data_IF_184708190886
#
_entry.id   IF_184708190886
#
_cell.length_a   1.000
_cell.length_b   1.000
_cell.length_c   1.000
_cell.angle_alpha   90.00
_cell.angle_beta   90.00
_cell.angle_gamma   90.00
#
_symmetry.space_group_name_H-M   'P 1'
#
loop_
_entity.id
_entity.type
_entity.pdbx_description
1 polymer ?
#
# COMPACT_ATOMS: atom_id res chain seq x y z
N UNK A 1 52.76 -27.34 -62.30
CA UNK A 1 52.42 -26.76 -61.37
C UNK A 1 51.65 -26.10 -61.14
N UNK A 2 50.59 -26.63 -60.88
CA UNK A 2 49.33 -25.94 -60.62
C UNK A 2 48.99 -25.99 -59.26
N UNK A 3 49.07 -24.38 -59.10
CA UNK A 3 48.88 -23.84 -57.58
C UNK A 3 46.85 -23.35 -57.50
N UNK A 4 46.05 -23.98 -56.93
CA UNK A 4 44.74 -23.40 -56.44
C UNK A 4 44.89 -22.46 -55.52
N UNK A 5 44.56 -21.39 -55.57
CA UNK A 5 44.05 -20.68 -54.50
C UNK A 5 43.06 -20.68 -54.05
N UNK A 6 42.74 -21.18 -52.50
CA UNK A 6 41.43 -21.07 -51.96
C UNK A 6 40.76 -19.84 -51.58
N UNK A 7 39.73 -19.24 -51.55
CA UNK A 7 38.98 -18.09 -51.25
C UNK A 7 38.28 -18.45 -49.88
N UNK A 8 39.24 -17.55 -48.79
CA UNK A 8 38.49 -17.75 -47.50
C UNK A 8 37.19 -16.87 -47.41
N UNK A 9 36.20 -17.16 -47.23
CA UNK A 9 35.06 -15.99 -47.05
C UNK A 9 34.88 -16.00 -45.99
N UNK A 10 34.88 -14.96 -45.07
CA UNK A 10 34.26 -14.35 -43.83
C UNK A 10 32.90 -14.06 -43.51
N UNK A 11 32.10 -15.16 -43.09
CA UNK A 11 31.13 -14.63 -42.63
C UNK A 11 31.30 -13.68 -41.60
N UNK A 12 30.33 -12.65 -42.10
CA UNK A 12 30.41 -11.52 -40.82
C UNK A 12 28.96 -12.18 -40.14
N UNK A 13 29.04 -12.91 -39.10
CA UNK A 13 27.44 -12.93 -37.93
C UNK A 13 27.12 -11.52 -37.86
N UNK A 14 26.18 -10.43 -38.10
CA UNK A 14 25.70 -9.46 -37.30
C UNK A 14 25.06 -9.95 -36.62
N UNK A 15 24.92 -9.94 -34.56
CA UNK A 15 24.45 -9.81 -33.65
C UNK A 15 23.21 -9.17 -33.64
N UNK A 16 22.04 -8.85 -33.92
CA UNK A 16 21.17 -7.95 -33.92
C UNK A 16 21.17 -8.44 -32.59
N UNK A 17 21.29 -7.88 -31.42
CA UNK A 17 20.51 -7.60 -30.31
C UNK A 17 19.45 -7.16 -30.09
N UNK A 18 18.19 -8.26 -29.92
CA UNK A 18 17.15 -7.54 -29.51
C UNK A 18 16.69 -6.75 -28.04
N UNK A 19 16.42 -5.92 -28.15
CA UNK A 19 16.24 -5.05 -26.75
C UNK A 19 15.51 -6.25 -25.30
N UNK A 20 15.71 -6.67 -24.75
CA UNK A 20 15.24 -7.19 -23.64
C UNK A 20 13.96 -7.02 -23.38
N UNK A 21 12.57 -6.58 -23.29
CA UNK A 21 11.73 -6.36 -22.81
C UNK A 21 11.81 -6.31 -21.32
N UNK A 22 12.13 -6.24 -20.75
CA UNK A 22 12.05 -5.79 -18.93
C UNK A 22 10.40 -5.96 -18.64
N UNK A 23 10.41 -7.39 -18.28
CA UNK A 23 9.06 -7.47 -17.45
C UNK A 23 9.39 -7.10 -16.29
N UNK A 24 8.61 -5.70 -15.83
CA UNK A 24 8.77 -5.58 -14.05
C UNK A 24 8.37 -6.78 -13.15
N UNK A 25 9.37 -7.05 -12.30
CA UNK A 25 9.13 -8.18 -11.45
C UNK A 25 7.82 -7.98 -10.65
N UNK A 26 6.30 -8.65 -10.65
CA UNK A 26 5.45 -7.73 -10.16
C UNK A 26 5.93 -7.67 -8.51
N UNK A 27 5.76 -6.25 -7.60
CA UNK A 27 5.86 -6.31 -6.54
C UNK A 27 4.95 -6.61 -5.59
N UNK A 28 5.82 -7.10 -4.15
CA UNK A 28 4.82 -7.86 -3.03
C UNK A 28 4.66 -6.68 -2.04
N UNK A 29 3.96 -6.81 -1.22
CA UNK A 29 3.84 -5.77 0.09
C UNK A 29 3.97 -6.60 1.10
N UNK A 30 4.72 -5.94 2.11
CA UNK A 30 4.78 -6.34 3.77
C UNK A 30 3.24 -5.54 4.09
N UNK A 31 3.43 -5.66 5.20
CA UNK A 31 2.09 -5.05 6.51
C UNK A 31 2.62 -3.94 6.66
N UNK A 32 1.45 -2.73 6.26
CA UNK A 32 1.64 -1.44 6.35
C UNK A 32 2.06 -0.75 7.36
N UNK A 33 2.25 -0.73 8.29
CA UNK A 33 1.92 -0.33 9.68
C UNK A 33 3.44 -1.36 10.71
N UNK A 34 3.83 -0.65 11.53
CA UNK A 34 4.87 -1.38 12.77
C UNK A 34 4.63 -2.30 13.46
N UNK A 35 4.94 -3.28 13.61
CA UNK A 35 4.64 -4.56 14.08
C UNK A 35 5.54 -4.39 16.01
N UNK A 36 6.03 -4.17 16.28
CA UNK A 36 7.08 -3.27 17.19
C UNK A 36 5.44 -3.94 18.73
N UNK A 37 5.85 -4.33 19.73
CA UNK A 37 5.41 -5.03 20.50
C UNK A 37 4.31 -3.90 21.43
N UNK A 38 4.50 -2.77 21.28
CA UNK A 38 3.89 -1.62 21.51
C UNK A 38 3.02 -0.32 20.52
N UNK A 39 3.49 -0.79 19.33
CA UNK A 39 2.79 -1.02 18.16
C UNK A 39 1.47 -1.56 17.68
N UNK A 40 1.74 -2.21 16.28
CA UNK A 40 0.27 -3.18 15.97
C UNK A 40 1.01 -4.73 16.18
N UNK A 41 2.11 -4.53 17.41
CA UNK A 41 2.44 -6.07 17.94
C UNK A 41 1.32 -6.45 18.72
N UNK A 42 1.42 -7.63 19.28
CA UNK A 42 0.43 -8.19 20.33
C UNK A 42 -0.74 -7.76 20.45
N UNK A 43 -1.29 -7.66 19.16
CA UNK A 43 -2.73 -6.91 18.98
C UNK A 43 -3.38 -5.24 19.28
N UNK A 44 -1.95 -4.76 19.21
CA UNK A 44 -2.29 -2.72 19.03
C UNK A 44 -2.91 -2.80 17.55
N UNK A 45 -3.35 -3.53 16.74
CA UNK A 45 -4.06 -3.20 15.62
C UNK A 45 -4.86 -4.45 15.21
N UNK A 46 -5.69 -3.77 14.13
CA UNK A 46 -7.26 -4.99 14.20
C UNK A 46 -7.47 -4.79 12.39
N UNK A 47 -7.66 -5.90 12.14
CA UNK A 47 -8.35 -5.42 10.34
C UNK A 47 -10.10 -5.30 10.94
N UNK A 48 -10.46 -3.76 10.20
CA UNK A 48 -11.87 -3.11 10.85
C UNK A 48 -13.16 -3.37 9.57
N UNK A 49 -12.28 -3.37 8.54
CA UNK A 49 -12.59 -3.93 6.98
C UNK A 49 -11.69 -4.21 5.89
N UNK A 50 -12.32 -4.85 5.18
CA UNK A 50 -11.68 -4.94 3.66
C UNK A 50 -12.27 -4.71 2.74
N UNK A 51 -11.41 -4.48 1.67
CA UNK A 51 -12.70 -3.82 0.37
C UNK A 51 -14.00 -4.44 0.14
N UNK A 52 -14.79 -3.98 -0.25
CA UNK A 52 -16.28 -4.55 -0.73
C UNK A 52 -16.13 -4.48 -2.18
N UNK A 53 -15.97 -6.07 -2.32
CA UNK A 53 -16.40 -6.56 -3.80
C UNK A 53 -18.01 -6.57 -3.96
N UNK A 54 -18.91 -6.04 -3.74
CA UNK A 54 -19.85 -6.08 -4.67
C UNK A 54 -20.93 -6.45 -3.18
N UNK A 55 -20.83 -6.64 -2.00
CA UNK A 55 -21.13 -6.71 -0.61
C UNK A 55 -20.80 -8.24 -0.07
N UNK A 56 -18.97 -7.89 -0.39
CA UNK A 56 -18.29 -9.39 -0.13
C UNK A 56 -17.05 -9.08 0.22
N UNK A 57 -16.25 -9.37 1.35
CA UNK A 57 -14.64 -8.97 1.22
C UNK A 57 -13.65 -10.40 0.16
N UNK A 58 -12.52 -10.26 0.36
CA UNK A 58 -12.01 -10.94 -0.50
C UNK A 58 -11.93 -12.20 -0.49
N UNK A 59 -12.05 -12.94 0.94
CA UNK A 59 -12.96 -13.76 1.27
C UNK A 59 -14.40 -14.80 1.58
N UNK A 60 -15.17 -13.91 0.50
CA UNK A 60 -16.23 -13.57 0.71
C UNK A 60 -17.07 -13.48 2.10
N UNK A 61 -16.53 -13.09 3.07
CA UNK A 61 -17.18 -12.75 4.02
C UNK A 61 -17.61 -10.97 4.29
N UNK A 62 -18.00 -10.50 5.35
CA UNK A 62 -19.00 -9.32 5.49
C UNK A 62 -18.46 -8.38 6.08
N UNK A 63 -16.90 -8.59 6.47
CA UNK A 63 -15.79 -7.47 7.32
C UNK A 63 -15.73 -6.51 6.36
N UNK A 64 -16.51 -5.48 5.95
CA UNK A 64 -16.35 -4.72 5.03
C UNK A 64 -17.58 -3.60 5.17
N UNK A 65 -17.67 -2.39 4.40
CA UNK A 65 -18.67 -1.85 4.26
C UNK A 65 -18.94 -1.23 2.74
N UNK A 66 -19.74 -0.43 2.60
CA UNK A 66 -20.72 -0.57 0.88
C UNK A 66 -19.55 0.50 0.24
N UNK A 67 -19.37 0.28 -0.60
CA UNK A 67 -18.05 1.07 -1.69
C UNK A 67 -16.50 1.44 -0.97
N UNK A 68 -16.16 0.63 0.08
CA UNK A 68 -15.17 0.45 0.52
C UNK A 68 -14.10 0.44 -0.38
N UNK A 69 -12.91 0.76 -0.26
CA UNK A 69 -11.87 0.78 -1.43
C UNK A 69 -10.65 0.34 -0.96
N UNK A 70 -10.68 -0.17 -0.06
CA UNK A 70 -9.40 -0.82 0.22
C UNK A 70 -9.46 -1.48 2.14
N UNK A 71 -8.47 -1.53 2.17
CA UNK A 71 -8.15 -2.33 3.59
C UNK A 71 -8.12 -1.21 5.02
N UNK A 72 -8.68 -1.31 6.27
CA UNK A 72 -8.63 -0.61 7.44
C UNK A 72 -8.02 -1.43 8.46
N UNK A 73 -6.67 -0.85 8.74
CA UNK A 73 -5.95 -1.49 9.97
C UNK A 73 -6.35 -0.59 10.91
N UNK A 74 -7.53 -0.91 12.15
CA UNK A 74 -8.14 0.30 13.54
C UNK A 74 -6.54 0.24 14.00
N UNK A 75 -6.79 1.05 14.82
CA UNK A 75 -5.65 1.43 16.01
C UNK A 75 -6.69 0.93 17.43
N UNK A 76 -6.12 -0.63 17.66
CA UNK A 76 -6.20 -1.01 19.26
C UNK A 76 -6.15 0.69 20.35
N UNK A 77 -7.25 0.70 20.85
CA UNK A 77 -6.83 1.98 21.78
C UNK A 77 -7.45 3.17 21.58
N UNK A 78 -7.87 3.39 19.84
CA UNK A 78 -8.31 4.13 19.41
C UNK A 78 -7.26 5.25 19.44
N UNK A 79 -8.13 6.93 20.42
CA UNK A 79 -7.46 7.88 20.08
C UNK A 79 -6.42 8.05 20.93
N UNK A 80 -5.99 7.38 22.24
CA UNK A 80 -5.03 7.01 22.70
C UNK A 80 -4.09 6.47 22.35
N UNK A 81 -3.98 5.33 21.28
CA UNK A 81 -3.20 4.51 20.61
C UNK A 81 -2.46 5.74 19.45
N UNK A 82 -3.26 6.76 18.92
CA UNK A 82 -2.91 7.43 17.89
C UNK A 82 -1.94 8.48 18.79
N UNK A 83 -2.25 8.78 19.72
CA UNK A 83 -1.48 9.81 20.36
C UNK A 83 -0.08 9.06 20.84
N UNK A 84 -0.11 8.11 21.03
CA UNK A 84 1.48 7.41 20.96
C UNK A 84 2.17 7.01 19.99
N UNK A 85 1.39 7.21 18.94
CA UNK A 85 2.37 7.73 17.47
C UNK A 85 2.42 5.96 16.89
N UNK A 86 1.64 5.98 15.81
CA UNK A 86 1.75 4.69 15.43
C UNK A 86 2.37 4.68 13.72
N UNK A 87 3.85 3.88 13.64
CA UNK A 87 4.42 3.95 12.56
C UNK A 87 3.81 3.17 11.47
N UNK A 88 3.30 4.45 10.30
CA UNK A 88 3.29 3.52 8.80
C UNK A 88 4.25 3.43 8.40
N UNK A 89 4.46 2.60 7.66
CA UNK A 89 5.88 2.18 6.96
C UNK A 89 5.57 1.66 5.20
N UNK A 90 6.85 1.99 4.52
CA UNK A 90 6.34 2.10 3.19
C UNK A 90 6.61 0.23 2.96
N UNK A 91 5.54 -0.28 2.33
CA UNK A 91 5.30 -1.58 2.20
C UNK A 91 5.98 -2.13 1.28
N UNK A 92 6.82 -1.26 -0.18
CA UNK A 92 7.46 -1.72 -1.02
C UNK A 92 8.15 -0.96 -1.34
N UNK A 93 9.16 -1.01 -2.50
CA UNK A 93 10.22 -0.10 -2.35
C UNK A 93 9.43 0.79 -3.88
N UNK A 94 9.72 2.10 -3.74
CA UNK A 94 9.01 2.63 -4.78
C UNK A 94 9.61 4.60 -4.68
N UNK A 95 8.79 5.04 -5.35
CA UNK A 95 8.96 6.55 -5.24
C UNK A 95 7.36 7.50 -5.41
N UNK A 96 7.32 8.09 -3.72
CA UNK A 96 6.16 9.36 -3.78
C UNK A 96 5.97 10.07 -4.82
N UNK A 97 4.95 9.78 -5.25
CA UNK A 97 4.12 10.03 -6.66
C UNK A 97 3.63 11.21 -6.22
N UNK A 98 2.52 10.95 -4.89
CA UNK A 98 1.87 12.49 -3.90
C UNK A 98 1.49 12.50 -2.73
N UNK A 99 1.33 13.63 -1.87
CA UNK A 99 1.22 13.49 -0.88
C UNK A 99 0.63 14.60 -0.61
N UNK A 100 -0.25 15.00 0.58
CA UNK A 100 -0.98 16.00 1.06
C UNK A 100 -0.83 15.62 2.85
N UNK A 101 -0.02 16.42 3.27
CA UNK A 101 -0.33 16.82 5.09
C UNK A 101 -0.77 18.07 5.43
N UNK A 102 -0.51 18.34 6.49
CA UNK A 102 -1.23 19.16 7.81
C UNK A 102 -2.69 19.26 7.73
N UNK A 103 -3.84 18.80 6.90
CA UNK A 103 -5.02 18.55 7.87
C UNK A 103 -5.02 18.17 9.04
N UNK A 104 -6.53 18.81 9.15
CA UNK A 104 -7.11 18.48 10.93
C UNK A 104 -6.81 16.87 10.86
N UNK A 105 -6.56 15.92 11.77
CA UNK A 105 -6.35 14.73 12.10
C UNK A 105 -6.70 13.78 13.72
N UNK A 106 -8.06 14.65 13.92
CA UNK A 106 -8.90 13.92 14.98
C UNK A 106 -10.09 13.68 14.94
N UNK A 107 -10.81 13.00 13.27
CA UNK A 107 -11.38 12.90 13.05
C UNK A 107 -12.28 12.29 13.05
N UNK A 108 -13.64 11.99 13.69
CA UNK A 108 -14.77 11.28 14.21
C UNK A 108 -16.01 11.72 13.56
N UNK A 109 -16.53 11.01 12.23
CA UNK A 109 -17.19 11.06 11.21
C UNK A 109 -18.96 11.05 12.67
N UNK A 110 -18.69 9.82 13.06
CA UNK A 110 -20.23 9.75 13.95
C UNK A 110 -20.18 10.44 15.35
N UNK A 111 -18.90 11.53 16.01
CA UNK A 111 -19.55 12.44 16.69
C UNK A 111 -19.51 13.81 15.54
N UNK A 112 -21.16 14.01 14.71
CA UNK A 112 -21.02 15.22 14.00
C UNK A 112 -21.26 16.58 15.10
N UNK A 113 -21.81 16.49 16.17
CA UNK A 113 -22.16 17.01 17.12
C UNK A 113 -20.80 18.04 17.56
N UNK A 114 -19.46 17.50 17.47
CA UNK A 114 -18.21 18.32 17.32
C UNK A 114 -17.80 19.10 16.46
N UNK A 115 -17.83 20.37 16.09
CA UNK A 115 -17.40 20.92 14.79
C UNK A 115 -16.16 20.72 14.78
N UNK A 116 -15.16 19.94 15.87
CA UNK A 116 -13.97 20.19 15.43
C UNK A 116 -13.87 18.03 14.69
N UNK A 117 -14.57 17.44 15.27
CA UNK A 117 -14.76 16.13 14.62
C UNK A 117 -15.36 15.77 13.98
N UNK A 118 -16.11 16.26 13.34
CA UNK A 118 -17.20 16.14 11.82
C UNK A 118 -16.36 16.35 10.08
N UNK A 119 -15.05 15.97 10.36
CA UNK A 119 -14.31 16.04 9.33
C UNK A 119 -14.73 15.42 7.75
N UNK A 120 -16.31 14.80 7.67
CA UNK A 120 -16.58 14.03 6.63
C UNK A 120 -16.30 14.70 5.39
N UNK A 121 -16.45 16.01 5.25
CA UNK A 121 -15.87 16.75 4.02
C UNK A 121 -14.37 17.46 3.92
N UNK A 122 -13.44 17.17 4.55
CA UNK A 122 -12.38 17.83 4.57
C UNK A 122 -11.22 16.70 4.04
N UNK A 123 -9.90 17.42 3.08
CA UNK A 123 -9.16 16.54 2.69
C UNK A 123 -8.43 15.70 3.46
N UNK A 124 -8.37 14.63 3.25
CA UNK A 124 -7.52 13.74 4.34
C UNK A 124 -5.94 13.91 3.75
N UNK A 125 -4.75 13.59 4.94
CA UNK A 125 -3.49 13.60 4.89
C UNK A 125 -3.24 11.83 4.20
N UNK A 126 -2.14 12.13 3.37
CA UNK A 126 -1.95 11.03 2.70
C UNK A 126 -0.67 10.89 1.99
N UNK A 127 -0.12 9.68 1.88
CA UNK A 127 1.07 9.34 0.65
C UNK A 127 0.39 8.52 -0.11
N UNK A 128 0.97 8.81 -1.57
CA UNK A 128 0.55 7.72 -2.78
C UNK A 128 2.25 7.56 -3.18
N UNK A 129 2.54 5.90 -3.30
CA UNK A 129 3.89 5.37 -3.14
C UNK A 129 3.80 4.43 -4.70
N UNK A 130 4.50 4.99 -5.97
CA UNK A 130 3.93 4.29 -7.20
C UNK A 130 5.50 3.89 -7.45
N UNK A 131 5.40 2.01 -7.36
CA UNK A 131 6.09 1.13 -7.59
C UNK A 131 6.92 0.70 -8.87
N UNK A 132 7.82 -0.24 -9.03
CA UNK A 132 8.80 0.01 -10.34
C UNK A 132 7.46 -1.50 -11.33
N UNK A 133 6.75 -1.83 -10.77
CA UNK A 133 5.83 -2.58 -12.16
C UNK A 133 4.60 -1.71 -12.33
N UNK A 134 4.69 -0.65 -12.18
CA UNK A 134 3.68 0.83 -12.48
C UNK A 134 2.33 0.88 -11.02
N UNK A 135 2.23 -0.41 -10.07
CA UNK A 135 1.38 -0.40 -9.31
C UNK A 135 1.56 0.91 -8.08
N UNK A 136 0.42 1.23 -7.23
CA UNK A 136 0.74 2.08 -6.43
C UNK A 136 0.05 1.80 -5.13
N UNK A 137 0.69 1.64 -3.72
CA UNK A 137 0.15 1.82 -2.62
C UNK A 137 -0.35 2.91 -2.15
N UNK A 138 -1.40 3.44 -1.59
CA UNK A 138 -2.05 4.56 -1.02
C UNK A 138 -2.15 4.31 0.58
N UNK A 139 -2.07 5.30 1.57
CA UNK A 139 -1.77 5.66 2.68
C UNK A 139 -2.48 6.65 3.53
N UNK A 140 -3.54 6.94 4.09
CA UNK A 140 -4.79 7.42 4.35
C UNK A 140 -5.25 7.27 5.33
N UNK A 141 -5.92 8.85 5.65
CA UNK A 141 -5.97 8.83 7.33
C UNK A 141 -4.58 9.17 7.97
N UNK A 142 -3.99 9.80 7.62
CA UNK A 142 -2.35 9.87 8.25
C UNK A 142 -2.30 10.94 9.75
N UNK A 143 -1.52 11.20 10.31
CA UNK A 143 -1.39 12.03 10.90
C UNK A 143 -0.65 13.36 10.66
N UNK A 144 -1.40 14.24 10.76
CA UNK A 144 -0.90 15.75 10.76
C UNK A 144 0.58 15.49 10.86
N UNK A 145 1.38 16.65 10.11
CA UNK A 145 3.02 17.11 10.08
C UNK A 145 3.81 15.92 10.63
N UNK A 146 3.57 14.65 10.42
CA UNK A 146 4.52 13.42 10.73
C UNK A 146 4.97 12.77 9.49
N UNK A 147 4.88 13.35 7.97
CA UNK A 147 5.53 12.96 6.67
C UNK A 147 7.26 13.04 7.10
N UNK A 148 7.66 12.16 6.70
CA UNK A 148 8.90 11.71 6.66
C UNK A 148 9.85 12.40 5.51
N UNK A 149 9.42 12.38 3.97
CA UNK A 149 9.87 12.39 3.06
C UNK A 149 9.24 13.21 1.90
N UNK A 150 9.50 13.90 1.42
CA UNK A 150 8.83 15.03 0.35
C UNK A 150 8.63 13.67 -1.05
N UNK A 151 7.64 14.58 -1.95
CA UNK A 151 7.36 13.87 -3.14
C UNK A 151 8.63 13.90 -4.16
N UNK A 152 8.83 13.10 -4.73
CA UNK A 152 9.89 11.93 -5.75
C UNK A 152 10.82 11.71 -4.85
N UNK A 153 10.29 11.63 -3.59
CA UNK A 153 11.97 10.62 -3.15
C UNK A 153 11.63 9.25 -3.40
N UNK A 154 12.52 8.50 -3.75
CA UNK A 154 12.92 6.91 -3.74
C UNK A 154 12.99 6.54 -2.18
N UNK A 155 11.95 5.54 -1.80
CA UNK A 155 11.87 5.09 -0.63
C UNK A 155 11.95 3.19 -0.39
N UNK A 156 12.87 2.75 0.23
CA UNK A 156 12.77 1.57 0.67
C UNK A 156 11.56 0.99 0.52
N UNK A 157 11.14 -0.11 0.49
CA UNK A 157 10.78 -1.18 1.67
C UNK A 157 10.68 -1.23 3.43
N UNK A 158 10.00 -1.22 4.23
CA UNK A 158 10.26 -1.17 5.77
C UNK A 158 10.90 0.50 6.25
N UNK A 159 11.16 1.65 5.34
CA UNK A 159 11.27 2.66 5.87
C UNK A 159 9.84 3.35 6.45
N UNK A 160 9.72 4.08 7.36
CA UNK A 160 8.67 4.78 8.31
C UNK A 160 8.72 6.15 7.79
N UNK A 161 7.17 6.11 7.00
CA UNK A 161 7.19 6.93 6.17
C UNK A 161 5.75 8.35 6.68
N UNK A 162 5.25 7.70 7.78
CA UNK A 162 4.31 8.97 8.69
C UNK A 162 4.06 8.08 9.85
N UNK A 163 2.82 8.63 10.47
CA UNK A 163 2.05 7.93 11.61
C UNK A 163 0.86 8.11 11.35
N UNK A 164 0.26 7.02 11.41
CA UNK A 164 -1.50 6.70 11.69
C UNK A 164 -2.49 7.87 12.49
N UNK A 165 -3.35 8.26 11.70
CA UNK A 165 -4.05 9.00 12.07
C UNK A 165 -5.58 9.09 12.20
N UNK A 166 -6.25 10.03 11.88
CA UNK A 166 -7.97 10.18 11.49
C UNK A 166 -8.25 11.52 11.08
N UNK A 167 -7.66 11.84 9.74
CA UNK A 167 -7.76 13.13 9.03
C UNK A 167 -8.67 12.66 7.88
N UNK A 168 -9.56 13.83 7.52
CA UNK A 168 -10.22 13.34 6.29
C UNK A 168 -11.80 12.36 7.10
N UNK A 169 -12.47 11.88 5.97
CA UNK A 169 -13.46 11.14 6.51
C UNK A 169 -13.07 10.19 7.19
N UNK A 170 -12.87 9.66 8.18
CA UNK A 170 -12.35 8.72 9.30
C UNK A 170 -13.38 8.67 10.42
N UNK A 171 -13.79 7.84 10.73
CA UNK A 171 -14.77 7.51 11.89
C UNK A 171 -14.01 7.19 13.52
N UNK A 172 -12.63 7.28 13.21
CA UNK A 172 -11.77 6.89 14.61
C UNK A 172 -10.13 6.39 13.84
N UNK A 173 -9.13 6.39 14.62
CA UNK A 173 -7.96 6.47 13.98
C UNK A 173 -7.58 4.92 13.42
N UNK A 174 -7.26 4.76 12.15
CA UNK A 174 -6.76 3.76 11.68
C UNK A 174 -6.02 4.25 10.22
N UNK A 175 -5.40 3.10 9.60
CA UNK A 175 -4.74 3.46 8.24
C UNK A 175 -5.77 2.64 7.48
N UNK A 176 -5.98 3.36 6.52
CA UNK A 176 -6.96 2.90 5.15
C UNK A 176 -5.88 2.89 4.20
N UNK A 177 -5.35 1.53 3.86
CA UNK A 177 -4.55 1.14 2.97
C UNK A 177 -5.21 0.54 1.61
N UNK A 178 -4.87 1.64 0.67
CA UNK A 178 -5.09 0.40 -1.18
C UNK A 178 -3.97 0.36 -1.79
N UNK A 179 -4.45 -0.64 -2.28
CA UNK A 179 -3.56 -0.81 -3.94
C UNK A 179 -4.29 -0.44 -4.96
N UNK A 180 -2.99 -0.13 -5.90
CA UNK A 180 -4.14 0.33 -6.96
C UNK A 180 -3.15 -0.10 -8.50
N UNK A 181 -3.99 -0.79 -9.14
CA UNK A 181 -3.78 -1.55 -10.24
C UNK A 181 -3.87 -0.45 -12.01
N UNK A 182 -1.97 -0.77 -12.81
CA UNK A 182 -2.87 0.40 -14.16
C UNK A 182 -4.04 -0.60 -14.59
N UNK A 183 -4.57 0.27 -15.20
CA UNK A 183 -5.95 0.29 -15.95
C UNK A 183 -6.97 -1.03 -15.76
N UNK A 184 -6.69 -0.72 -14.45
CA UNK A 184 -7.77 -1.75 -13.84
C UNK A 184 -8.81 -0.65 -12.61
N UNK A 185 -7.49 -0.19 -11.81
CA UNK A 185 -7.93 1.08 -10.79
C UNK A 185 -7.69 0.43 -9.34
N UNK A 186 -8.70 0.41 -8.09
CA UNK A 186 -8.58 0.74 -7.02
C UNK A 186 -8.98 -0.85 -6.60
N UNK A 187 -7.84 -2.02 -5.99
CA UNK A 187 -8.27 -3.70 -5.66
C UNK A 187 -7.49 -3.52 -3.75
N UNK A 188 -7.25 -4.50 -3.83
CA UNK A 188 -6.87 -5.37 -2.14
C UNK A 188 -6.19 -5.90 -2.58
N UNK A 189 -4.38 -5.92 -1.73
CA UNK A 189 -3.55 -7.19 -1.50
C UNK A 189 -4.19 -7.92 -1.70
N UNK A 190 -5.01 -8.37 0.03
CA UNK A 190 -5.34 -9.77 -0.11
C UNK A 190 -6.48 -10.67 -1.29
N UNK A 191 -5.69 -11.69 -1.71
CA UNK A 191 -5.87 -12.62 -2.39
C UNK A 191 -7.06 -13.78 -1.80
N UNK A 192 -7.83 -13.63 -2.64
CA UNK A 192 -9.05 -14.84 -2.39
C UNK A 192 -10.65 -14.86 -3.37
N UNK A 193 -11.38 -16.50 -3.38
CA UNK A 193 -12.17 -16.34 -4.45
C UNK A 193 -13.56 -15.54 -4.62
N UNK A 194 -13.67 -14.09 -3.54
CA UNK A 194 -14.78 -13.24 -4.31
C UNK A 194 -13.69 -12.18 -4.08
N UNK A 195 -12.07 -11.57 -4.27
CA UNK A 195 -11.77 -10.79 -4.93
C UNK A 195 -11.00 -10.92 -6.02
N UNK A 196 -9.33 -10.39 -5.82
CA UNK A 196 -8.14 -10.89 -6.41
C UNK A 196 -7.68 -12.38 -6.30
N UNK A 197 -7.85 -13.26 -7.08
CA UNK A 197 -7.29 -14.89 -6.86
C UNK A 197 -5.96 -14.97 -6.28
N UNK A 198 -5.19 -13.88 -6.37
CA UNK A 198 -3.49 -13.81 -5.55
C UNK A 198 -3.60 -12.89 -4.95
N UNK A 199 -2.70 -13.19 -3.82
CA UNK A 199 -2.20 -12.52 -2.39
C UNK A 199 -0.80 -11.62 -3.13
N UNK A 200 -0.93 -10.09 -2.93
CA UNK A 200 0.05 -9.12 -3.44
C UNK A 200 0.71 -8.99 -2.01
N UNK A 201 0.19 -9.87 -0.92
CA UNK A 201 1.45 -9.88 0.57
C UNK A 201 2.32 -10.56 0.74
N UNK A 202 3.53 -10.28 0.48
CA UNK A 202 4.82 -11.20 0.61
C UNK A 202 4.32 -12.64 1.41
N UNK A 203 3.36 -12.42 2.80
CA UNK A 203 2.50 -13.08 3.33
C UNK A 203 1.39 -12.61 3.75
N UNK A 204 0.49 -13.10 3.70
CA UNK A 204 -0.78 -12.41 3.84
C UNK A 204 -1.54 -13.12 4.77
N UNK A 205 -1.56 -13.67 6.04
CA UNK A 205 -2.09 -14.02 7.08
C UNK A 205 -3.27 -15.02 6.99
N UNK A 206 -3.69 -15.52 8.13
CA UNK A 206 -5.17 -15.51 8.11
C UNK A 206 -6.34 -14.64 7.86
N UNK A 207 -7.62 -14.96 7.64
CA UNK A 207 -8.28 -14.06 7.31
C UNK A 207 -8.77 -12.88 9.07
N UNK A 208 -8.96 -11.88 9.20
CA UNK A 208 -8.66 -11.02 10.12
C UNK A 208 -7.65 -11.13 10.84
N UNK A 209 -6.52 -11.26 10.32
CA UNK A 209 -5.33 -11.47 10.51
C UNK A 209 -4.12 -10.28 9.87
N UNK A 210 -3.17 -9.63 10.67
CA UNK A 210 -2.29 -9.09 9.46
C UNK A 210 -1.51 -9.79 8.96
N UNK A 211 -1.18 -9.13 7.81
CA UNK A 211 -0.61 -9.69 7.00
C UNK A 211 1.24 -9.70 7.64
N UNK A 212 2.63 -10.55 6.54
CA UNK A 212 3.62 -10.49 7.62
C UNK A 212 4.83 -9.25 7.02
N UNK A 213 5.51 -9.36 7.82
CA UNK A 213 6.70 -7.90 7.51
C UNK A 213 7.63 -8.07 6.81
N UNK A 214 7.64 -8.70 6.15
CA UNK A 214 9.03 -8.92 4.87
C UNK A 214 9.11 -8.79 3.39
N UNK A 215 9.87 -7.76 3.70
CA UNK A 215 9.90 -7.01 2.21
C UNK A 215 10.29 -8.29 0.77
N UNK A 216 10.08 -8.03 -0.04
CA UNK A 216 10.28 -8.95 -1.47
C UNK A 216 11.73 -8.94 -1.72
#
# INVERSE_FOLDING_TARGET
MNTMKKLATTLLFALLALPAVSSAQTVRFRFPMSQLADQCGNGGCTVSAYKDYGGRDYACGGVRYAGHTGTDYALVGGFSKMDYGVWVMNAASGVIESSVDGYFDRCNYWDQANPYAACGLYTANYIIMRHADGTKTKYWHLMKYTQQFARNASIGCSYWIARAGSSGASTGPHLHFEYWVPNYGTDDPYGGSCGTPYSMWTSQGAYRGLPGIACQ
#
